data_IF_865947460823
#
_entry.id   IF_865947460823
#
_cell.length_a   1.000
_cell.length_b   1.000
_cell.length_c   1.000
_cell.angle_alpha   90.00
_cell.angle_beta   90.00
_cell.angle_gamma   90.00
#
_symmetry.space_group_name_H-M   'P 1'
#
loop_
_entity.id
_entity.type
_entity.pdbx_description
1 polymer ?
#
# COMPACT_ATOMS: atom_id res chain seq x y z
N UNK A 1 15.84 -11.69 31.36
CA UNK A 1 17.32 -11.12 31.30
C UNK A 1 17.87 -12.47 30.23
N UNK A 2 18.87 -11.31 29.19
CA UNK A 2 19.68 -11.88 28.46
C UNK A 2 19.17 -12.17 27.09
N UNK A 3 19.31 -10.93 26.43
CA UNK A 3 19.42 -11.07 24.93
C UNK A 3 21.04 -11.82 24.21
N UNK A 4 21.12 -12.30 23.39
CA UNK A 4 21.91 -12.25 22.23
C UNK A 4 21.70 -11.67 21.13
N UNK A 5 22.49 -10.83 20.73
CA UNK A 5 23.12 -10.37 19.57
C UNK A 5 24.23 -11.19 18.83
N UNK A 6 23.65 -11.69 18.14
CA UNK A 6 24.96 -12.80 17.00
C UNK A 6 25.21 -11.67 16.06
N UNK A 7 26.07 -10.57 16.01
CA UNK A 7 27.09 -10.23 14.77
C UNK A 7 28.13 -11.14 14.54
N UNK A 8 27.83 -11.75 13.45
CA UNK A 8 28.64 -12.41 12.97
C UNK A 8 29.34 -12.21 11.43
N UNK A 9 30.62 -11.66 12.13
CA UNK A 9 31.28 -11.04 11.12
C UNK A 9 31.78 -12.19 10.00
N UNK A 10 31.40 -11.88 8.40
CA UNK A 10 32.20 -12.66 7.53
C UNK A 10 33.47 -11.50 6.78
N UNK A 11 34.78 -12.11 7.77
CA UNK A 11 36.19 -11.43 7.15
C UNK A 11 36.40 -12.38 5.82
N UNK A 12 36.77 -11.17 5.18
CA UNK A 12 37.83 -11.41 3.68
C UNK A 12 38.66 -12.27 3.64
N UNK A 13 38.65 -13.17 2.45
CA UNK A 13 40.02 -13.86 1.88
C UNK A 13 40.15 -12.48 0.39
N UNK A 14 41.10 -12.20 0.62
CA UNK A 14 42.56 -11.53 -0.47
C UNK A 14 42.62 -12.31 -1.28
N UNK A 15 42.71 -12.11 -2.69
CA UNK A 15 43.32 -12.54 -3.82
C UNK A 15 44.17 -11.78 -4.33
N UNK A 16 45.42 -11.70 -3.79
CA UNK A 16 46.33 -10.30 -4.53
C UNK A 16 46.79 -10.85 -6.12
N UNK A 17 47.09 -9.90 -7.10
CA UNK A 17 48.28 -10.13 -7.92
C UNK A 17 48.20 -8.47 -8.40
N UNK A 18 49.54 -8.28 -8.67
CA UNK A 18 50.47 -7.65 -9.26
C UNK A 18 50.16 -6.95 -10.12
N UNK A 19 49.74 -5.47 -10.64
CA UNK A 19 50.83 -4.69 -10.74
C UNK A 19 51.27 -4.40 -12.05
N UNK A 20 51.57 -2.80 -12.54
CA UNK A 20 52.10 -1.86 -13.30
C UNK A 20 52.10 -0.21 -13.29
N UNK A 21 52.88 -0.31 -13.18
CA UNK A 21 53.02 1.75 -12.83
C UNK A 21 53.35 1.98 -14.49
N UNK A 22 52.16 3.49 -14.65
CA UNK A 22 53.22 4.19 -15.46
C UNK A 22 52.85 5.41 -15.19
N UNK A 23 53.81 6.20 -15.44
CA UNK A 23 54.04 7.62 -14.70
C UNK A 23 54.34 8.72 -16.18
N UNK A 24 53.88 9.92 -15.63
CA UNK A 24 53.80 10.93 -16.36
C UNK A 24 53.49 11.35 -18.02
N UNK A 25 52.68 12.40 -17.95
CA UNK A 25 53.25 13.53 -18.31
C UNK A 25 52.16 14.80 -18.08
N UNK A 26 52.60 15.80 -17.20
CA UNK A 26 51.91 16.89 -17.38
C UNK A 26 52.44 17.95 -18.52
N UNK A 27 51.75 18.41 -19.34
CA UNK A 27 51.85 19.16 -20.57
C UNK A 27 51.28 20.64 -19.88
N UNK A 28 51.60 21.76 -19.45
CA UNK A 28 51.06 23.49 -19.40
C UNK A 28 50.71 23.63 -20.61
N UNK A 29 49.91 23.84 -21.37
CA UNK A 29 49.46 25.18 -22.40
C UNK A 29 49.11 26.13 -21.69
N UNK A 30 50.07 27.29 -21.43
CA UNK A 30 49.95 28.57 -21.23
C UNK A 30 49.10 29.30 -22.80
N UNK A 31 47.83 29.28 -22.69
CA UNK A 31 47.52 30.10 -24.15
C UNK A 31 47.04 31.18 -23.42
N UNK A 32 48.17 32.21 -24.51
CA UNK A 32 47.96 33.60 -24.23
C UNK A 32 46.07 34.66 -24.83
N UNK A 33 45.91 34.98 -23.94
CA UNK A 33 44.38 35.70 -24.18
C UNK A 33 44.97 36.92 -25.32
N UNK A 34 44.83 37.00 -26.31
CA UNK A 34 44.93 38.59 -26.81
C UNK A 34 43.71 39.23 -26.51
N UNK A 35 43.49 40.37 -25.84
CA UNK A 35 42.68 41.07 -25.98
C UNK A 35 42.12 42.14 -27.05
N UNK A 36 40.94 41.68 -28.32
CA UNK A 36 40.54 42.08 -29.19
C UNK A 36 39.43 43.35 -28.15
N UNK A 37 39.58 44.32 -28.59
CA UNK A 37 38.88 45.46 -28.05
C UNK A 37 37.44 45.42 -28.94
N UNK A 38 36.62 45.40 -28.42
CA UNK A 38 35.37 45.23 -29.13
C UNK A 38 34.80 46.70 -29.07
N UNK A 39 34.38 47.13 -30.27
CA UNK A 39 33.58 48.74 -30.40
C UNK A 39 32.28 48.88 -29.38
N UNK A 40 32.38 50.27 -29.01
CA UNK A 40 31.87 50.45 -28.21
C UNK A 40 29.87 50.38 -28.56
N UNK A 41 29.35 49.73 -28.10
CA UNK A 41 27.88 49.73 -27.81
C UNK A 41 27.46 50.99 -27.58
N UNK A 42 26.55 51.67 -28.66
CA UNK A 42 25.57 52.33 -28.08
C UNK A 42 24.65 52.14 -27.08
N UNK A 43 24.80 53.27 -26.01
CA UNK A 43 23.66 53.05 -24.89
C UNK A 43 21.77 53.53 -25.70
N UNK A 44 21.12 52.71 -25.54
CA UNK A 44 19.96 52.35 -25.98
C UNK A 44 19.47 53.60 -24.27
N UNK A 45 18.88 54.90 -24.64
CA UNK A 45 17.87 55.43 -23.39
C UNK A 45 17.40 54.64 -22.92
N UNK A 46 17.54 55.14 -21.41
CA UNK A 46 17.05 54.70 -20.57
C UNK A 46 15.60 55.15 -20.51
N UNK A 47 14.74 54.32 -21.08
CA UNK A 47 12.90 54.46 -20.85
C UNK A 47 12.81 53.68 -19.34
N UNK A 48 12.70 54.71 -18.13
CA UNK A 48 12.58 54.13 -17.18
C UNK A 48 10.88 53.05 -17.15
N UNK A 49 11.70 52.13 -16.01
CA UNK A 49 10.72 50.85 -15.85
C UNK A 49 9.67 52.20 -15.24
N UNK A 50 8.34 51.37 -14.75
CA UNK A 50 7.76 52.02 -13.74
C UNK A 50 8.13 51.68 -12.73
N UNK A 51 8.60 52.78 -11.41
CA UNK A 51 9.06 52.10 -10.48
C UNK A 51 7.75 51.05 -10.03
N UNK A 52 8.41 49.59 -9.63
CA UNK A 52 8.08 48.39 -8.66
C UNK A 52 7.20 49.09 -7.53
N UNK A 53 6.02 49.75 -6.83
CA UNK A 53 5.80 50.19 -6.17
C UNK A 53 5.76 48.78 -4.64
N UNK A 54 6.46 49.14 -3.65
CA UNK A 54 7.63 48.62 -2.47
C UNK A 54 6.18 47.88 -1.96
N UNK A 55 6.84 46.72 -1.67
CA UNK A 55 5.95 45.54 -1.40
C UNK A 55 5.77 45.87 0.22
N UNK A 56 4.18 46.24 0.07
CA UNK A 56 3.76 45.92 1.36
C UNK A 56 3.90 45.18 1.95
N UNK A 57 4.31 44.92 2.95
CA UNK A 57 4.64 43.90 4.25
C UNK A 57 2.77 44.04 4.62
N UNK A 58 2.33 42.87 4.38
CA UNK A 58 0.88 42.85 5.34
C UNK A 58 1.21 42.28 6.69
N UNK A 59 1.63 43.72 7.81
CA UNK A 59 1.43 42.95 9.21
C UNK A 59 0.06 42.26 9.26
N UNK A 60 -0.24 41.50 9.08
CA UNK A 60 -1.56 40.24 9.25
C UNK A 60 -0.77 39.10 9.98
N UNK A 61 -2.22 38.90 10.10
CA UNK A 61 -2.08 37.53 11.10
C UNK A 61 -1.62 36.26 9.85
N UNK A 62 -0.67 35.61 9.96
CA UNK A 62 -0.03 34.71 9.39
C UNK A 62 -1.12 33.52 8.83
N UNK A 63 -1.49 33.50 7.49
CA UNK A 63 -2.66 32.54 7.17
C UNK A 63 -2.24 30.96 7.70
N UNK A 64 -3.99 30.49 8.38
CA UNK A 64 -2.93 29.16 8.80
C UNK A 64 -2.30 27.98 7.63
N UNK A 65 -1.35 27.56 8.28
CA UNK A 65 -0.79 26.46 6.64
C UNK A 65 -2.27 25.81 6.18
N UNK A 66 -1.91 25.74 5.10
CA UNK A 66 -2.47 24.80 4.11
C UNK A 66 -2.87 23.31 4.56
N UNK A 67 -4.12 22.93 5.06
CA UNK A 67 -4.43 21.34 5.59
C UNK A 67 -3.65 20.85 4.24
N UNK A 68 -2.95 19.64 5.07
CA UNK A 68 -2.05 18.86 3.79
C UNK A 68 -3.57 17.76 3.74
N UNK A 69 -3.15 17.94 1.86
CA UNK A 69 -4.03 16.90 1.25
C UNK A 69 -4.02 15.34 1.36
N UNK A 70 -4.85 14.69 1.25
CA UNK A 70 -4.76 12.98 2.07
C UNK A 70 -4.65 12.96 0.48
N UNK A 71 -3.39 12.23 -0.21
CA UNK A 71 -3.68 11.43 -1.52
C UNK A 71 -2.99 10.16 -1.26
N UNK A 72 -4.18 9.09 -1.69
CA UNK A 72 -3.92 7.77 -0.92
C UNK A 72 -4.38 7.02 -2.17
N UNK A 73 -3.72 5.86 -2.31
CA UNK A 73 -4.04 4.41 -3.19
C UNK A 73 -4.39 3.07 -2.16
N UNK A 74 -5.64 2.62 -3.03
CA UNK A 74 -6.14 1.39 -2.13
C UNK A 74 -5.07 0.34 -2.84
N UNK A 75 -4.92 -0.58 -1.94
CA UNK A 75 -4.39 -2.03 -2.08
C UNK A 75 -4.96 -2.46 -1.79
N UNK A 76 -6.16 -3.91 -2.68
CA UNK A 76 -7.16 -4.59 -2.56
C UNK A 76 -6.07 -6.43 -2.55
N UNK A 77 -6.50 -7.26 -1.75
CA UNK A 77 -6.12 -8.43 -1.43
C UNK A 77 -6.84 -9.46 -1.46
N UNK A 78 -8.00 -8.95 -1.65
CA UNK A 78 -9.31 -9.84 -2.00
C UNK A 78 -9.28 -9.80 -3.44
N UNK A 79 -9.25 -11.81 -4.08
CA UNK A 79 -9.11 -11.98 -5.29
C UNK A 79 -8.05 -11.68 -5.66
N UNK A 80 -6.92 -11.56 -5.45
CA UNK A 80 -5.57 -11.27 -6.08
C UNK A 80 -5.89 -9.67 -7.06
N UNK A 81 -6.42 -8.65 -6.53
CA UNK A 81 -7.00 -7.93 -7.57
C UNK A 81 -5.52 -6.81 -7.72
N UNK A 82 -4.63 -6.49 -6.68
CA UNK A 82 -3.78 -5.73 -6.22
C UNK A 82 -2.60 -6.63 -5.81
N UNK A 83 -2.31 -6.77 -4.73
CA UNK A 83 -1.38 -7.64 -3.61
C UNK A 83 -1.95 -8.64 -3.08
N UNK A 84 -1.40 -9.42 -2.58
CA UNK A 84 -0.55 -10.23 -4.09
C UNK A 84 -0.51 -10.18 -5.35
N UNK A 85 -0.14 -10.82 -6.54
CA UNK A 85 -0.59 -10.72 -8.26
C UNK A 85 -1.38 -11.98 -8.22
N UNK A 86 -1.02 -13.10 -7.62
CA UNK A 86 -1.73 -13.90 -6.79
C UNK A 86 -1.14 -14.82 -5.90
N UNK A 87 -2.38 -15.70 -5.49
CA UNK A 87 -1.92 -16.79 -4.37
C UNK A 87 -0.94 -17.48 -4.68
N UNK A 88 -0.05 -18.13 -3.27
CA UNK A 88 0.77 -19.36 -3.20
C UNK A 88 2.75 -18.36 -3.71
N UNK A 89 2.22 -16.96 -3.89
CA UNK A 89 3.89 -16.62 -4.34
C UNK A 89 4.82 -17.01 -2.82
N UNK A 90 5.79 -17.13 -3.58
CA UNK A 90 7.28 -17.13 -2.72
C UNK A 90 7.46 -15.63 -2.00
N UNK A 91 7.74 -15.45 -1.00
CA UNK A 91 7.10 -14.70 0.25
C UNK A 91 8.61 -13.70 -0.33
N UNK A 92 9.57 -14.12 -0.86
CA UNK A 92 10.08 -12.89 -1.54
C UNK A 92 10.13 -12.21 -2.86
N UNK A 93 8.71 -12.62 -3.82
CA UNK A 93 7.98 -11.82 -4.49
C UNK A 93 7.08 -11.32 -3.64
N UNK A 94 6.33 -11.71 -2.75
CA UNK A 94 5.26 -11.09 -2.26
C UNK A 94 5.77 -9.88 -1.42
N UNK A 95 6.87 -9.47 -1.15
CA UNK A 95 7.56 -8.58 -0.69
C UNK A 95 8.33 -8.00 -1.83
N UNK A 96 8.63 -8.19 -2.89
CA UNK A 96 9.20 -7.50 -4.10
C UNK A 96 8.01 -6.87 -4.77
N UNK A 97 6.83 -7.08 -4.81
CA UNK A 97 5.58 -6.45 -4.88
C UNK A 97 5.24 -5.73 -4.39
N UNK A 98 5.08 -5.48 -2.90
CA UNK A 98 4.65 -4.51 -2.01
C UNK A 98 5.94 -3.51 -2.17
N UNK A 99 6.82 -3.61 -2.31
CA UNK A 99 8.02 -2.52 -2.42
C UNK A 99 8.00 -1.60 -3.92
N UNK A 100 7.41 -2.96 -4.63
CA UNK A 100 7.20 -2.24 -6.34
C UNK A 100 5.88 -0.96 -6.10
N UNK A 101 4.90 -1.72 -5.88
CA UNK A 101 3.66 -0.41 -4.90
C UNK A 101 4.22 0.80 -4.62
N UNK A 102 4.73 0.64 -3.01
CA UNK A 102 5.21 1.52 -2.59
C UNK A 102 5.95 2.61 -3.06
N UNK A 103 6.95 2.08 -3.96
CA UNK A 103 8.13 2.80 -4.72
C UNK A 103 7.06 3.70 -5.59
N UNK A 104 6.17 2.92 -6.70
CA UNK A 104 5.06 3.80 -7.12
C UNK A 104 4.37 4.71 -6.59
N UNK A 105 3.94 4.75 -6.02
CA UNK A 105 2.97 5.38 -4.48
C UNK A 105 3.65 6.88 -4.12
N UNK A 106 5.01 6.75 -3.77
CA UNK A 106 6.03 7.47 -3.52
C UNK A 106 6.34 8.45 -4.65
N UNK A 107 6.93 7.86 -5.90
CA UNK A 107 7.02 8.66 -7.21
C UNK A 107 5.67 9.27 -7.69
N UNK A 108 4.95 8.90 -7.72
CA UNK A 108 3.19 10.03 -7.82
C UNK A 108 2.72 10.90 -6.40
N UNK A 109 4.17 10.87 -5.69
CA UNK A 109 3.58 11.93 -4.84
C UNK A 109 2.41 11.60 -3.68
N UNK A 110 2.05 10.65 -3.48
CA UNK A 110 1.39 10.36 -2.55
C UNK A 110 1.89 10.29 -1.11
N UNK A 111 1.01 10.29 0.08
CA UNK A 111 1.27 10.37 1.08
C UNK A 111 0.72 9.07 2.24
N UNK A 112 -0.25 8.02 1.41
CA UNK A 112 -0.63 6.79 2.00
C UNK A 112 -1.28 6.05 1.49
N UNK A 113 -0.91 4.69 1.73
CA UNK A 113 -2.14 3.81 1.41
C UNK A 113 -2.39 2.74 1.97
N UNK A 114 -4.22 2.80 1.54
CA UNK A 114 -5.03 1.88 2.16
C UNK A 114 -5.10 0.69 1.92
N UNK A 115 -4.38 -0.30 2.59
CA UNK A 115 -4.10 -2.05 2.45
C UNK A 115 -4.92 -2.58 3.02
N UNK A 116 -5.95 -3.82 1.73
CA UNK A 116 -7.11 -4.66 2.56
C UNK A 116 -6.19 -5.96 3.09
N UNK A 117 -6.24 -5.14 4.36
CA UNK A 117 -5.71 -6.44 5.35
C UNK A 117 -6.58 -7.67 6.18
N UNK A 118 -7.82 -7.39 5.99
CA UNK A 118 -8.95 -8.13 6.05
C UNK A 118 -10.41 -8.12 5.40
N UNK A 119 -9.75 -9.05 4.25
CA UNK A 119 -10.77 -9.70 3.02
C UNK A 119 -12.02 -10.18 3.26
N UNK A 120 -12.00 -11.35 3.53
CA UNK A 120 -13.29 -12.35 4.13
C UNK A 120 -13.48 -12.30 5.26
N UNK A 121 -13.48 -11.96 6.19
CA UNK A 121 -13.00 -12.57 7.71
C UNK A 121 -12.15 -13.35 7.78
N UNK A 122 -10.66 -13.16 7.54
CA UNK A 122 -9.51 -13.86 7.39
C UNK A 122 -8.57 -12.66 7.00
N UNK A 123 -7.52 -13.28 7.41
CA UNK A 123 -6.41 -11.82 7.60
C UNK A 123 -5.10 -12.28 6.61
N UNK A 124 -4.42 -11.11 6.40
CA UNK A 124 -3.17 -11.17 5.71
C UNK A 124 -1.73 -10.99 6.87
N UNK A 125 -2.12 -11.04 8.13
CA UNK A 125 -0.97 -10.94 9.03
C UNK A 125 -1.54 -12.29 10.32
N UNK A 126 -0.72 -12.56 11.63
CA UNK A 126 -0.94 -13.74 12.30
C UNK A 126 -2.11 -12.69 12.76
N UNK A 127 -2.75 -13.98 13.15
CA UNK A 127 -3.90 -13.08 14.09
C UNK A 127 -4.56 -14.35 14.83
N UNK A 128 -4.72 -14.52 16.10
CA UNK A 128 -5.59 -15.12 16.87
C UNK A 128 -6.75 -14.94 16.69
N UNK A 129 -7.65 -14.28 16.34
CA UNK A 129 -9.24 -14.82 16.21
C UNK A 129 -9.37 -14.95 14.36
N UNK A 130 -8.81 -14.81 13.34
CA UNK A 130 -9.11 -15.06 12.24
C UNK A 130 -8.21 -16.12 11.46
N UNK A 131 -8.44 -17.03 10.53
CA UNK A 131 -7.36 -17.54 10.03
C UNK A 131 -6.70 -16.67 8.70
N UNK A 132 -5.63 -17.06 8.35
CA UNK A 132 -4.87 -16.38 7.30
C UNK A 132 -5.65 -16.70 5.80
N UNK A 133 -5.37 -15.87 5.14
CA UNK A 133 -6.31 -15.47 4.10
C UNK A 133 -5.95 -16.82 2.81
N UNK A 134 -6.60 -17.14 2.02
CA UNK A 134 -6.29 -18.10 0.93
C UNK A 134 -5.44 -16.81 -0.14
N UNK A 135 -6.26 -15.83 -0.37
CA UNK A 135 -5.33 -14.70 -1.46
C UNK A 135 -4.06 -14.81 -0.91
N UNK A 136 -3.36 -14.73 -0.08
CA UNK A 136 -1.67 -14.90 0.20
C UNK A 136 -1.25 -16.24 0.23
N UNK A 137 -1.64 -17.38 0.23
CA UNK A 137 -0.92 -18.88 0.36
C UNK A 137 -1.53 -19.64 -0.43
N UNK A 138 -3.00 -19.24 -1.30
CA UNK A 138 -3.96 -20.15 -1.75
C UNK A 138 -4.64 -20.88 -0.94
N UNK A 139 -4.41 -20.79 0.33
CA UNK A 139 -5.74 -21.72 1.29
C UNK A 139 -5.05 -20.76 2.39
N UNK A 140 -6.92 -20.93 2.80
CA UNK A 140 -7.44 -20.38 4.29
C UNK A 140 -6.76 -21.07 5.62
N UNK A 141 -6.40 -20.26 6.28
CA UNK A 141 -5.62 -20.99 7.36
C UNK A 141 -4.20 -21.33 7.34
N UNK A 142 -3.58 -21.00 6.02
CA UNK A 142 -2.30 -21.49 5.99
C UNK A 142 -1.10 -20.11 6.06
N UNK A 143 -0.48 -20.11 7.10
CA UNK A 143 0.58 -19.22 6.40
C UNK A 143 1.49 -19.02 5.56
N UNK A 144 2.12 -18.43 5.42
CA UNK A 144 3.13 -18.08 4.21
C UNK A 144 4.57 -18.73 5.01
N UNK A 145 5.17 -19.52 3.72
CA UNK A 145 6.44 -20.13 4.25
C UNK A 145 7.38 -20.27 3.24
N UNK A 146 9.01 -19.08 3.86
CA UNK A 146 9.00 -19.17 5.27
C UNK A 146 8.38 -17.97 5.95
N UNK A 147 7.83 -18.04 7.37
CA UNK A 147 6.90 -17.24 8.08
C UNK A 147 7.21 -15.84 7.93
N UNK A 148 6.54 -14.80 7.54
CA UNK A 148 6.42 -13.47 8.01
C UNK A 148 5.21 -13.41 8.41
N UNK A 149 5.53 -11.80 8.72
CA UNK A 149 4.41 -10.49 8.82
C UNK A 149 3.75 -9.60 8.05
N UNK A 150 3.14 -9.90 6.87
CA UNK A 150 2.72 -8.88 5.90
C UNK A 150 2.09 -8.02 6.40
N UNK A 151 1.60 -8.05 7.23
CA UNK A 151 1.67 -6.19 7.44
C UNK A 151 2.33 -5.58 8.51
N UNK A 152 3.31 -6.23 9.26
CA UNK A 152 4.37 -5.38 9.86
C UNK A 152 5.25 -5.03 8.70
N UNK A 153 5.38 -6.02 7.52
CA UNK A 153 6.75 -5.75 6.46
C UNK A 153 5.56 -4.30 5.70
N UNK A 154 4.83 -3.99 5.34
CA UNK A 154 4.16 -3.11 5.00
C UNK A 154 4.44 -1.94 5.37
N UNK A 155 3.97 -2.04 6.78
CA UNK A 155 3.85 -0.95 7.98
C UNK A 155 5.23 -0.10 8.04
N UNK A 156 6.59 -0.86 7.60
CA UNK A 156 7.47 -0.74 7.84
C UNK A 156 8.23 -0.28 6.50
N UNK A 157 7.98 -1.04 5.35
CA UNK A 157 8.22 -0.36 4.25
C UNK A 157 7.60 1.01 3.76
N UNK A 158 6.32 1.58 3.80
CA UNK A 158 5.82 2.80 3.78
C UNK A 158 6.08 3.81 4.99
N UNK A 159 6.68 3.73 5.95
CA UNK A 159 6.85 4.36 6.62
C UNK A 159 8.48 4.97 6.45
N UNK A 160 9.21 3.79 6.25
CA UNK A 160 10.25 4.25 5.15
C UNK A 160 10.64 4.85 3.99
N UNK A 161 9.36 5.45 3.81
CA UNK A 161 8.99 6.24 2.24
C UNK A 161 8.18 7.53 2.57
N UNK A 162 8.12 7.42 3.88
CA UNK A 162 6.93 8.37 4.57
C UNK A 162 5.71 8.77 3.57
N UNK A 163 5.74 7.32 3.81
CA UNK A 163 4.11 7.00 3.72
C UNK A 163 3.56 6.86 5.16
N UNK A 164 1.98 6.98 4.83
CA UNK A 164 0.62 6.61 6.41
C UNK A 164 0.82 5.18 5.67
N UNK A 165 0.40 4.57 6.58
CA UNK A 165 -0.23 2.78 6.00
C UNK A 165 -1.83 3.11 7.15
N UNK A 166 -2.69 3.18 6.25
CA UNK A 166 -4.03 2.64 6.71
C UNK A 166 -4.40 1.14 6.09
N UNK A 167 -4.76 0.31 7.25
CA UNK A 167 -5.66 -0.67 7.79
C UNK A 167 -7.02 -0.69 6.84
N UNK A 168 -7.29 -1.39 5.94
CA UNK A 168 -8.53 -1.43 5.31
C UNK A 168 -9.36 -3.06 5.56
N UNK A 169 -10.21 -3.27 6.48
CA UNK A 169 -11.34 -3.96 6.58
C UNK A 169 -12.69 -4.34 6.02
N UNK A 170 -13.25 -5.54 5.77
CA UNK A 170 -14.14 -5.68 5.20
C UNK A 170 -15.11 -5.79 6.54
N UNK A 171 -15.97 -5.40 6.75
CA UNK A 171 -16.38 -5.69 8.09
C UNK A 171 -17.21 -6.85 8.00
N UNK A 172 -17.96 -7.00 7.23
CA UNK A 172 -19.15 -8.87 7.28
C UNK A 172 -18.94 -9.77 6.17
N UNK A 173 -17.80 -9.88 5.39
CA UNK A 173 -17.73 -10.37 4.53
C UNK A 173 -17.05 -11.91 5.01
N UNK A 174 -17.85 -13.04 5.41
CA UNK A 174 -17.16 -13.78 5.57
C UNK A 174 -16.62 -14.88 4.41
N UNK A 175 -17.23 -14.91 3.02
CA UNK A 175 -16.48 -15.72 2.07
C UNK A 175 -16.67 -14.96 1.12
N UNK A 176 -15.66 -14.57 0.45
CA UNK A 176 -15.83 -14.35 -1.42
C UNK A 176 -16.24 -15.43 -2.44
N UNK A 177 -16.98 -14.81 -3.47
CA UNK A 177 -17.34 -15.84 -4.07
C UNK A 177 -16.70 -16.46 -5.43
N UNK A 178 -15.04 -15.90 -5.28
CA UNK A 178 -13.93 -16.41 -6.18
C UNK A 178 -13.39 -17.38 -5.01
N UNK A 179 -13.78 -17.46 -3.98
CA UNK A 179 -13.04 -18.70 -3.21
C UNK A 179 -12.71 -19.68 -3.33
N UNK A 180 -11.36 -20.38 -3.33
CA UNK A 180 -11.53 -21.92 -3.89
C UNK A 180 -11.09 -22.56 -2.87
N UNK A 181 -10.57 -22.37 -1.65
CA UNK A 181 -10.28 -23.06 -0.49
C UNK A 181 -11.33 -23.46 0.30
N UNK A 182 -11.24 -24.65 0.74
CA UNK A 182 -12.26 -24.75 1.88
C UNK A 182 -12.14 -23.88 3.33
N UNK A 183 -13.33 -23.82 4.07
CA UNK A 183 -13.18 -22.95 5.11
C UNK A 183 -12.55 -23.27 5.74
N UNK A 184 -11.51 -22.52 6.76
CA UNK A 184 -10.62 -23.09 7.62
C UNK A 184 -11.63 -23.53 9.04
N UNK A 185 -11.01 -24.59 9.57
CA UNK A 185 -12.22 -24.64 11.03
C UNK A 185 -12.29 -24.09 12.12
N UNK A 186 -11.39 -22.74 12.17
CA UNK A 186 -11.32 -22.18 12.79
C UNK A 186 -11.79 -20.10 12.13
N UNK A 187 -12.24 -20.57 11.33
CA UNK A 187 -12.92 -19.82 10.90
C UNK A 187 -14.59 -19.28 11.31
N UNK A 188 -14.52 -17.40 11.23
CA UNK A 188 -15.87 -17.40 11.82
C UNK A 188 -17.03 -17.98 11.58
N UNK A 189 -17.25 -18.35 10.45
CA UNK A 189 -18.45 -18.88 9.38
C UNK A 189 -18.22 -20.41 9.96
N UNK A 190 -17.36 -20.89 10.37
CA UNK A 190 -16.99 -22.62 11.01
C UNK A 190 -17.45 -22.51 12.08
N UNK A 191 -17.03 -21.32 12.90
CA UNK A 191 -17.42 -21.32 14.18
C UNK A 191 -18.67 -20.86 14.89
N UNK A 192 -19.26 -19.87 13.86
CA UNK A 192 -20.56 -19.32 14.22
C UNK A 192 -21.69 -19.57 13.21
N UNK A 193 -21.56 -20.41 12.66
CA UNK A 193 -22.64 -20.76 11.52
C UNK A 193 -24.07 -19.82 11.20
N UNK A 194 -24.97 -19.67 12.89
CA UNK A 194 -26.01 -18.94 12.91
C UNK A 194 -25.89 -17.21 12.35
N UNK A 195 -24.68 -16.87 13.11
CA UNK A 195 -24.55 -15.37 12.61
C UNK A 195 -23.84 -15.07 11.10
N UNK A 196 -23.98 -16.23 10.25
CA UNK A 196 -23.51 -15.91 8.50
C UNK A 196 -24.77 -16.36 8.21
N UNK A 197 -24.73 -15.42 6.94
CA UNK A 197 -25.83 -15.97 5.99
C UNK A 197 -25.27 -16.07 4.82
N UNK A 198 -25.75 -17.49 3.93
CA UNK A 198 -25.38 -17.40 2.32
C UNK A 198 -26.22 -16.25 1.31
N UNK A 199 -25.59 -15.66 0.52
CA UNK A 199 -26.04 -14.54 -0.18
C UNK A 199 -25.39 -15.00 -1.74
N UNK A 200 -25.91 -15.65 -2.66
CA UNK A 200 -25.68 -16.08 -3.51
C UNK A 200 -24.18 -16.89 -3.34
N UNK A 201 -23.09 -16.58 -4.52
CA UNK A 201 -22.08 -17.63 -4.09
C UNK A 201 -21.41 -16.97 -2.86
N UNK A 202 -21.44 -15.96 -1.91
CA UNK A 202 -20.82 -15.25 -1.17
C UNK A 202 -21.65 -16.31 0.22
N UNK A 203 -20.33 -15.69 1.09
CA UNK A 203 -20.91 -15.62 2.82
C UNK A 203 -21.31 -14.96 3.35
N UNK A 204 -21.52 -14.14 4.14
CA UNK A 204 -21.55 -12.72 4.50
C UNK A 204 -22.07 -13.02 6.56
N UNK A 205 -21.18 -12.06 7.28
CA UNK A 205 -21.85 -12.09 8.58
C UNK A 205 -22.77 -11.03 8.83
N UNK A 206 -24.23 -11.31 9.60
CA UNK A 206 -25.15 -10.51 9.59
C UNK A 206 -24.88 -9.21 10.84
N UNK A 207 -25.05 -8.11 9.92
CA UNK A 207 -24.31 -6.96 10.90
C UNK A 207 -25.65 -6.53 12.06
N UNK A 208 -26.93 -7.34 11.84
CA UNK A 208 -27.84 -7.18 12.96
C UNK A 208 -27.39 -7.97 13.96
N UNK A 209 -26.23 -9.13 14.09
CA UNK A 209 -25.96 -9.86 14.44
C UNK A 209 -25.08 -9.80 15.63
N UNK A 210 -24.82 -9.62 16.79
CA UNK A 210 -23.95 -8.97 17.95
C UNK A 210 -22.60 -9.92 18.06
N UNK A 211 -22.55 -11.10 17.78
CA UNK A 211 -21.60 -11.90 17.59
C UNK A 211 -20.47 -11.44 16.56
N UNK A 212 -21.43 -11.01 15.52
CA UNK A 212 -20.62 -10.98 14.21
C UNK A 212 -20.09 -9.53 14.38
N UNK A 213 -20.44 -8.68 14.54
CA UNK A 213 -20.21 -7.09 15.30
C UNK A 213 -19.12 -6.98 16.35
N UNK A 214 -19.47 -7.96 17.27
CA UNK A 214 -18.40 -8.11 18.57
C UNK A 214 -16.95 -8.35 18.01
N UNK A 215 -17.36 -9.01 17.35
CA UNK A 215 -16.06 -10.25 16.67
C UNK A 215 -15.54 -9.35 15.61
N UNK A 216 -15.92 -8.40 14.41
CA UNK A 216 -15.41 -7.31 13.49
C UNK A 216 -14.42 -6.39 14.31
N UNK A 217 -15.19 -5.64 15.57
CA UNK A 217 -14.69 -4.63 16.28
C UNK A 217 -13.88 -5.52 16.91
N UNK A 218 -13.42 -6.60 17.48
CA UNK A 218 -11.88 -7.40 18.25
C UNK A 218 -11.62 -7.44 17.49
N UNK A 219 -11.43 -7.56 16.23
CA UNK A 219 -10.23 -8.05 14.91
C UNK A 219 -10.17 -6.53 14.84
N UNK A 220 -10.58 -5.50 14.66
CA UNK A 220 -9.68 -4.33 14.05
C UNK A 220 -9.20 -3.88 15.73
N UNK A 221 -9.61 -3.94 16.82
CA UNK A 221 -9.07 -3.16 17.78
C UNK A 221 -7.17 -4.30 18.14
N UNK A 222 -7.48 -5.62 17.58
CA UNK A 222 -6.24 -6.20 17.92
C UNK A 222 -5.39 -6.24 16.92
N UNK A 223 -5.70 -5.32 15.45
CA UNK A 223 -4.24 -5.09 14.74
C UNK A 223 -4.71 -3.36 15.44
N UNK A 224 -5.25 -2.59 15.79
CA UNK A 224 -4.94 -1.09 16.36
C UNK A 224 -3.74 -1.14 17.45
N UNK A 225 -3.98 -1.82 18.20
CA UNK A 225 -2.97 -2.24 19.14
C UNK A 225 -1.49 -3.27 18.99
N UNK A 226 -1.50 -3.71 18.03
CA UNK A 226 -0.24 -4.32 17.83
C UNK A 226 0.22 -3.85 16.74
N UNK A 227 -0.01 -3.03 15.78
CA UNK A 227 0.81 -2.45 14.60
C UNK A 227 0.76 -1.15 14.62
N UNK A 228 1.84 -0.41 14.25
CA UNK A 228 2.01 1.02 14.13
C UNK A 228 1.46 1.76 12.92
N UNK A 229 0.15 1.43 12.67
CA UNK A 229 -0.69 1.96 11.37
C UNK A 229 -1.37 2.99 11.59
N UNK A 230 -1.54 4.23 10.90
CA UNK A 230 -1.76 5.86 10.90
C UNK A 230 -3.17 5.74 10.59
N UNK A 231 -4.14 4.20 10.39
CA UNK A 231 -5.22 4.83 10.44
C UNK A 231 -6.07 3.21 9.92
N UNK A 232 -7.47 3.59 10.42
CA UNK A 232 -8.41 2.39 10.09
C UNK A 232 -9.04 2.94 9.20
N UNK A 233 -9.67 1.74 8.15
CA UNK A 233 -10.32 2.62 7.10
C UNK A 233 -11.42 1.06 7.08
N UNK A 234 -12.28 1.29 6.52
CA UNK A 234 -13.74 0.08 6.51
C UNK A 234 -14.49 0.95 5.17
N UNK A 235 -14.81 -0.28 4.11
CA UNK A 235 -15.56 -0.31 3.06
C UNK A 235 -16.94 0.14 3.71
N UNK A 236 -17.85 -0.16 2.40
CA UNK A 236 -19.24 0.27 2.14
C UNK A 236 -20.06 -1.06 2.17
N UNK A 237 -19.52 -2.17 2.52
CA UNK A 237 -19.75 -3.58 2.27
C UNK A 237 -20.54 -3.87 3.43
N UNK A 238 -21.30 -3.38 4.30
CA UNK A 238 -21.94 -3.36 5.56
C UNK A 238 -23.05 -4.79 5.28
N UNK A 239 -23.78 -4.54 4.09
CA UNK A 239 -25.21 -5.07 3.40
C UNK A 239 -24.81 -5.77 1.66
N UNK A 240 -24.62 -6.87 1.72
CA UNK A 240 -24.26 -7.10 -0.13
C UNK A 240 -25.16 -6.65 -0.91
N UNK A 241 -24.40 -6.24 -2.67
CA UNK A 241 -25.46 -5.60 -3.15
C UNK A 241 -26.45 -6.45 -3.52
N UNK A 242 -27.30 -5.96 -4.15
CA UNK A 242 -28.80 -6.42 -4.47
C UNK A 242 -28.32 -7.75 -5.85
N UNK A 243 -28.58 -9.34 -5.50
CA UNK A 243 -28.63 -9.98 -6.89
C UNK A 243 -29.65 -10.73 -7.23
N UNK A 244 -29.51 -10.95 -8.38
CA UNK A 244 -31.19 -11.18 -9.14
C UNK A 244 -31.42 -12.69 -8.87
N UNK A 245 -32.94 -12.06 -8.90
CA UNK A 245 -33.35 -13.54 -7.98
C UNK A 245 -33.24 -14.62 -8.65
N UNK A 246 -33.37 -16.46 -8.07
CA UNK A 246 -32.65 -17.28 -8.59
C UNK A 246 -33.74 -17.63 -10.11
N UNK A 247 -33.30 -17.54 -11.41
CA UNK A 247 -33.62 -17.34 -12.68
C UNK A 247 -33.83 -16.37 -13.48
N UNK A 248 -33.23 -15.35 -13.12
CA UNK A 248 -33.02 -13.80 -13.86
C UNK A 248 -31.47 -14.42 -14.09
N UNK A 249 -31.38 -14.49 -15.16
CA UNK A 249 -30.16 -15.22 -16.14
C UNK A 249 -28.63 -14.91 -15.78
N UNK A 250 -27.88 -15.75 -15.57
CA UNK A 250 -26.40 -15.67 -15.18
C UNK A 250 -25.61 -14.35 -15.76
N UNK A 251 -26.42 -13.27 -16.69
CA UNK A 251 -25.33 -12.21 -17.24
C UNK A 251 -25.18 -11.70 -15.70
N UNK A 252 -25.88 -10.82 -14.94
CA UNK A 252 -26.10 -10.05 -13.62
C UNK A 252 -24.64 -10.38 -12.83
N UNK A 253 -24.30 -11.47 -12.24
CA UNK A 253 -23.73 -11.93 -11.23
C UNK A 253 -21.73 -12.19 -12.13
N UNK A 254 -21.93 -11.76 -13.12
CA UNK A 254 -20.35 -12.01 -13.42
C UNK A 254 -20.27 -10.42 -13.54
N UNK A 255 -21.47 -9.66 -14.55
CA UNK A 255 -20.98 -8.28 -14.93
C UNK A 255 -20.77 -7.67 -13.29
N UNK A 256 -21.15 -7.82 -12.25
CA UNK A 256 -20.46 -7.41 -11.03
C UNK A 256 -19.09 -7.95 -10.64
N UNK A 257 -19.17 -9.01 -10.84
CA UNK A 257 -17.67 -9.37 -10.87
C UNK A 257 -16.59 -8.68 -11.72
N UNK A 258 -16.73 -8.68 -12.74
CA UNK A 258 -16.02 -7.92 -14.04
C UNK A 258 -16.38 -6.34 -13.83
N UNK A 259 -17.03 -5.44 -13.37
CA UNK A 259 -17.22 -4.12 -12.89
C UNK A 259 -16.51 -3.83 -11.47
N UNK A 260 -15.84 -5.03 -10.45
CA UNK A 260 -14.36 -5.25 -9.64
C UNK A 260 -13.40 -5.36 -9.82
N UNK A 261 -13.50 -6.20 -11.54
CA UNK A 261 -11.94 -6.33 -11.77
C UNK A 261 -12.03 -5.60 -13.50
N UNK A 262 -12.26 -4.64 -13.77
CA UNK A 262 -11.90 -3.67 -15.03
C UNK A 262 -12.48 -2.42 -14.57
N UNK A 263 -11.33 -1.24 -14.76
CA UNK A 263 -11.49 -0.44 -14.32
C UNK A 263 -12.89 0.61 -15.26
N UNK A 264 -14.24 0.68 -15.17
CA UNK A 264 -15.03 0.96 -15.45
C UNK A 264 -15.03 2.20 -14.87
N UNK A 265 -14.87 3.59 -15.92
CA UNK A 265 -15.71 4.71 -15.09
C UNK A 265 -16.78 5.10 -14.41
N UNK A 266 -16.90 4.81 -13.80
CA UNK A 266 -18.20 5.13 -12.94
C UNK A 266 -18.77 6.70 -12.99
N UNK A 267 -19.36 7.36 -14.08
CA UNK A 267 -20.08 8.57 -14.24
C UNK A 267 -21.29 9.00 -12.98
N UNK A 268 -20.34 9.97 -11.61
CA UNK A 268 -21.79 9.80 -10.95
C UNK A 268 -22.29 10.82 -11.44
N UNK A 269 -23.20 10.35 -11.15
CA UNK A 269 -24.48 11.74 -11.23
C UNK A 269 -24.57 12.86 -10.84
#
# INVERSE_FOLDING_TARGET
>A
LQGIVLLSTFKKRLGATAGVLAALAAATLLSSCTSTKMPSAVTPGEAGLPAVPPVQHITGEVPPPAPREFRAAWVSTVANIDWPSRSNLPVAKQQAEAIAILDRAKSLNLNAIVLQVRPSADTIYPSQLEPWSEYLTGKQGQPPLPMYDPLAFWVAQAHARGLELHAWFNPYRARHATAKSPLARDSFASTNPASVKQYGRYLWMDPGDAAASKHTTDVVLDVVRRYDIDGVHIDDYFYPYPIDAPGAGAGAETAALDAGNGGAKRELP
#
